data_IF_553707330897
#
_entry.id   IF_553707330897
#
_cell.length_a   1.000
_cell.length_b   1.000
_cell.length_c   1.000
_cell.angle_alpha   90.00
_cell.angle_beta   90.00
_cell.angle_gamma   90.00
#
_symmetry.space_group_name_H-M   'P 1'
#
loop_
_entity.id
_entity.type
_entity.pdbx_description
1 polymer ?
#
# COMPACT_ATOMS: atom_id res chain seq x y z
N UNK A 1 -11.89 -26.22 -22.58
CA UNK A 1 -10.71 -25.97 -21.64
C UNK A 1 -10.21 -24.92 -21.24
N UNK A 2 -10.26 -24.47 -20.11
CA UNK A 2 -9.55 -23.34 -19.04
C UNK A 2 -8.34 -23.26 -20.05
N UNK A 3 -7.69 -21.83 -20.23
CA UNK A 3 -6.53 -21.23 -20.71
C UNK A 3 -5.55 -21.15 -19.56
N UNK A 4 -4.28 -21.97 -19.55
CA UNK A 4 -2.98 -22.08 -18.87
C UNK A 4 -1.84 -21.20 -19.57
N UNK A 5 -2.07 -20.38 -18.66
CA UNK A 5 -0.80 -19.02 -19.15
C UNK A 5 0.49 -19.35 -19.10
N UNK A 6 1.31 -19.68 -20.00
CA UNK A 6 2.86 -19.66 -20.55
C UNK A 6 3.43 -19.53 -19.01
N UNK A 7 4.90 -20.35 -18.72
CA UNK A 7 4.98 -20.45 -17.21
C UNK A 7 6.13 -19.01 -17.19
N UNK A 8 6.33 -17.93 -17.66
CA UNK A 8 6.59 -16.21 -17.81
C UNK A 8 5.46 -15.52 -17.58
N UNK A 9 4.43 -15.91 -17.47
CA UNK A 9 3.79 -14.88 -17.30
C UNK A 9 3.02 -15.85 -16.15
N UNK A 10 3.25 -17.04 -15.68
CA UNK A 10 2.47 -17.45 -14.58
C UNK A 10 3.64 -16.77 -12.90
N UNK A 11 5.01 -16.23 -13.60
CA UNK A 11 6.06 -16.50 -12.53
C UNK A 11 6.22 -14.89 -12.53
N UNK A 12 5.68 -14.22 -13.47
CA UNK A 12 5.43 -12.52 -13.31
C UNK A 12 4.06 -12.07 -12.22
N UNK A 13 3.45 -13.01 -12.34
CA UNK A 13 1.93 -13.16 -11.25
C UNK A 13 2.59 -13.16 -10.48
N UNK A 14 3.43 -14.46 -9.71
CA UNK A 14 3.05 -14.92 -8.76
C UNK A 14 4.27 -13.43 -7.75
N UNK A 15 5.44 -13.17 -9.07
CA UNK A 15 5.80 -11.54 -8.18
C UNK A 15 4.68 -10.62 -7.59
N UNK A 16 4.07 -10.25 -8.62
CA UNK A 16 2.93 -9.04 -8.54
C UNK A 16 1.95 -9.18 -7.60
N UNK A 17 1.34 -10.89 -7.38
CA UNK A 17 0.73 -10.68 -6.50
C UNK A 17 1.68 -11.36 -4.88
N UNK A 18 2.66 -11.49 -4.76
CA UNK A 18 3.59 -11.52 -3.85
C UNK A 18 3.76 -10.25 -2.81
N UNK A 19 4.23 -8.91 -4.63
CA UNK A 19 4.46 -7.84 -3.68
C UNK A 19 3.18 -7.76 -3.20
N UNK A 20 1.77 -7.85 -4.15
CA UNK A 20 0.54 -6.81 -2.93
C UNK A 20 0.61 -7.35 -1.36
N UNK A 21 0.74 -8.73 -1.21
CA UNK A 21 0.65 -8.86 -0.52
C UNK A 21 1.24 -8.78 1.00
N UNK A 22 2.24 -8.23 0.33
CA UNK A 22 3.59 -7.54 1.21
C UNK A 22 2.88 -6.38 1.73
N UNK A 23 2.97 -5.37 0.47
CA UNK A 23 2.32 -3.97 0.42
C UNK A 23 0.84 -3.91 1.72
N UNK A 24 -0.26 -5.23 1.42
CA UNK A 24 -0.97 -5.16 2.80
C UNK A 24 -0.93 -5.62 3.86
N UNK A 25 0.54 -6.49 3.96
CA UNK A 25 0.89 -6.44 5.54
C UNK A 25 1.72 -5.81 6.00
N UNK A 26 2.51 -4.79 5.14
CA UNK A 26 3.31 -3.66 5.90
C UNK A 26 1.95 -2.47 6.21
N UNK A 27 0.55 -2.62 5.68
CA UNK A 27 -0.24 -1.55 6.04
C UNK A 27 -0.88 -1.80 7.04
N UNK A 28 -0.95 -3.57 7.48
CA UNK A 28 -1.96 -3.93 8.61
C UNK A 28 -0.66 -3.96 10.13
N UNK A 29 0.67 -3.92 9.43
CA UNK A 29 1.66 -3.58 10.87
C UNK A 29 1.52 -2.10 10.98
N UNK A 30 1.39 -0.93 10.22
CA UNK A 30 1.47 0.21 10.11
C UNK A 30 -0.17 0.71 11.04
N UNK A 31 -1.17 -0.04 11.04
CA UNK A 31 -2.58 -0.24 12.04
C UNK A 31 -1.66 -0.55 13.21
N UNK A 32 -0.84 -1.60 13.39
CA UNK A 32 -0.75 -1.97 14.44
C UNK A 32 -0.10 -1.01 15.51
N UNK A 33 1.49 -0.70 14.90
CA UNK A 33 1.90 0.81 15.18
C UNK A 33 1.30 1.68 15.91
N UNK A 34 0.42 2.22 14.94
CA UNK A 34 -1.05 2.95 15.17
C UNK A 34 -1.39 2.87 16.63
N UNK A 35 -2.27 1.81 16.84
CA UNK A 35 -2.63 0.98 18.18
C UNK A 35 -2.15 0.81 19.38
N UNK A 36 -1.00 0.84 19.12
CA UNK A 36 -0.05 0.38 20.51
C UNK A 36 0.05 1.98 20.93
N UNK A 37 0.46 3.22 20.25
CA UNK A 37 0.86 4.08 20.33
C UNK A 37 -0.69 5.10 20.94
N UNK A 38 -1.70 4.70 20.22
CA UNK A 38 -2.94 5.01 20.59
C UNK A 38 -3.14 4.13 22.59
N UNK A 39 -3.12 3.24 22.74
CA UNK A 39 -3.00 2.41 24.02
C UNK A 39 -2.02 3.06 24.87
N UNK A 40 -0.94 4.44 24.35
CA UNK A 40 0.46 5.05 25.32
C UNK A 40 -0.55 6.38 25.00
N UNK A 41 -2.03 6.77 25.07
CA UNK A 41 -2.69 8.11 24.83
C UNK A 41 -2.02 9.21 23.66
N UNK A 42 -1.57 8.63 23.03
CA UNK A 42 -0.65 9.05 21.78
C UNK A 42 -2.23 8.94 20.56
N UNK A 43 -2.25 9.95 20.07
CA UNK A 43 -3.54 10.20 19.21
C UNK A 43 -3.29 10.85 17.96
N UNK A 44 -2.47 10.39 17.10
CA UNK A 44 -1.75 11.38 16.05
C UNK A 44 -2.84 10.99 14.99
N UNK A 45 -3.59 9.84 14.61
CA UNK A 45 -4.64 9.66 13.45
C UNK A 45 -5.54 10.53 13.74
N UNK A 46 -6.18 11.47 15.40
CA UNK A 46 -7.21 11.93 15.44
C UNK A 46 -7.42 13.12 14.48
N UNK A 47 -5.64 13.79 14.17
CA UNK A 47 -5.71 14.90 13.93
C UNK A 47 -4.35 15.08 12.62
N UNK A 48 -4.44 13.92 12.71
CA UNK A 48 -3.38 13.81 10.71
C UNK A 48 -4.56 12.65 9.82
N UNK A 49 -4.83 12.78 9.11
CA UNK A 49 -5.38 12.07 8.03
C UNK A 49 -4.64 10.95 6.70
N UNK A 50 -3.53 11.34 6.98
CA UNK A 50 -2.65 10.89 5.84
C UNK A 50 -1.37 10.35 6.99
N UNK A 51 -0.83 9.03 7.83
CA UNK A 51 -0.24 8.70 8.32
C UNK A 51 1.53 8.35 7.43
N UNK A 52 1.48 8.64 5.87
CA UNK A 52 2.38 8.13 5.43
C UNK A 52 2.94 9.29 5.00
N UNK A 53 2.53 10.31 5.24
CA UNK A 53 3.63 12.08 5.02
C UNK A 53 4.28 12.56 5.53
N UNK A 54 5.21 12.90 4.92
CA UNK A 54 6.81 13.21 5.94
C UNK A 54 6.87 14.04 7.42
N UNK A 55 5.96 14.72 7.99
CA UNK A 55 5.65 15.00 9.11
C UNK A 55 5.07 13.90 10.11
N UNK A 56 4.11 12.78 9.79
CA UNK A 56 3.56 12.01 10.24
C UNK A 56 5.13 11.12 10.76
N UNK A 57 5.67 10.65 9.51
CA UNK A 57 6.71 9.89 9.51
C UNK A 57 8.20 10.52 10.31
N UNK A 58 8.40 11.35 10.32
CA UNK A 58 9.18 12.00 11.78
C UNK A 58 8.66 12.24 12.98
N UNK A 59 7.43 12.28 13.25
CA UNK A 59 6.60 12.50 14.40
C UNK A 59 6.62 10.58 15.03
N UNK A 60 6.67 9.39 14.01
CA UNK A 60 6.05 8.19 14.81
C UNK A 60 7.70 8.13 14.87
N UNK A 61 8.59 8.20 13.95
CA UNK A 61 10.33 8.03 14.37
C UNK A 61 11.10 8.23 15.54
N UNK A 62 10.59 9.67 15.85
CA UNK A 62 10.97 9.74 16.98
C UNK A 62 10.17 9.35 18.39
N UNK A 63 8.77 9.26 18.05
CA UNK A 63 8.34 8.28 19.39
C UNK A 63 8.73 6.48 19.42
N UNK A 64 8.94 6.53 18.22
CA UNK A 64 9.15 5.00 18.16
C UNK A 64 10.80 4.60 18.88
N UNK A 65 11.87 5.68 18.37
CA UNK A 65 12.80 5.68 19.47
C UNK A 65 12.68 6.34 20.79
N UNK A 66 11.66 6.50 21.81
CA UNK A 66 11.80 6.56 23.16
C UNK A 66 12.00 8.85 22.88
N UNK A 67 12.19 9.42 21.91
CA UNK A 67 12.57 10.44 22.61
C UNK A 67 11.23 11.83 22.54
N UNK A 68 11.13 12.54 23.43
CA UNK A 68 10.16 13.65 23.34
C UNK A 68 10.15 14.02 22.45
N UNK A 69 8.35 14.30 21.98
CA UNK A 69 7.94 15.37 21.16
C UNK A 69 7.73 16.89 21.88
N UNK A 70 9.11 17.57 21.39
CA UNK A 70 8.52 19.11 21.91
C UNK A 70 8.17 19.76 21.08
N UNK A 71 7.34 21.20 21.37
CA UNK A 71 6.94 22.15 20.65
C UNK A 71 7.95 22.72 20.18
N UNK A 72 8.99 22.65 19.78
CA UNK A 72 10.31 22.94 19.02
C UNK A 72 10.47 22.10 17.92
N UNK A 73 10.32 21.06 18.52
CA UNK A 73 10.65 20.34 17.07
C UNK A 73 9.34 20.04 16.39
N UNK A 74 8.40 19.96 16.95
CA UNK A 74 6.86 19.74 15.94
C UNK A 74 7.28 20.74 15.55
N UNK A 75 7.58 22.70 15.87
CA UNK A 75 7.72 24.01 14.67
C UNK A 75 8.84 23.62 14.04
N UNK A 76 9.79 22.81 14.16
CA UNK A 76 11.08 22.27 12.95
C UNK A 76 10.47 21.29 12.05
N UNK A 77 9.27 20.88 11.92
CA UNK A 77 8.94 19.76 11.01
C UNK A 77 7.62 19.92 10.24
N UNK A 78 6.62 20.88 11.15
CA UNK A 78 5.80 21.21 10.81
C UNK A 78 6.11 22.25 9.28
N UNK A 79 4.92 21.91 8.43
CA UNK A 79 4.78 22.65 7.37
C UNK A 79 3.63 23.01 7.30
N UNK A 80 3.00 24.05 6.60
CA UNK A 80 1.36 24.86 6.55
C UNK A 80 0.37 24.16 5.57
N UNK A 81 0.96 23.01 5.20
CA UNK A 81 -0.06 22.33 4.11
C UNK A 81 -1.13 21.28 5.14
N UNK A 82 -0.92 20.79 6.33
CA UNK A 82 -1.37 20.64 7.10
C UNK A 82 -2.81 20.85 7.47
N UNK A 83 -3.72 20.40 8.20
CA UNK A 83 -5.09 20.79 8.93
C UNK A 83 -4.82 20.71 10.18
N UNK A 84 -4.21 19.83 10.81
CA UNK A 84 -3.71 20.13 12.24
C UNK A 84 -2.63 21.49 12.17
N UNK A 85 -3.15 22.29 13.32
CA UNK A 85 -1.78 23.03 14.07
C UNK A 85 -1.19 22.35 14.98
N UNK A 86 0.47 23.19 15.00
CA UNK A 86 1.12 23.03 15.81
C UNK A 86 1.06 22.07 17.17
N UNK A 87 -0.41 23.11 17.61
CA UNK A 87 -0.30 22.74 18.95
C UNK A 87 -1.65 21.78 18.78
N UNK A 88 -2.28 21.73 18.27
CA UNK A 88 -2.89 20.30 17.95
C UNK A 88 -2.03 18.82 17.67
N UNK A 89 -0.84 19.08 17.35
CA UNK A 89 0.16 17.89 17.30
C UNK A 89 1.02 17.68 18.32
N UNK A 90 1.37 19.10 19.15
CA UNK A 90 1.74 18.74 20.22
C UNK A 90 0.48 17.86 21.61
N UNK A 91 -0.42 18.41 21.53
CA UNK A 91 -1.01 17.35 22.62
C UNK A 91 -1.50 16.16 21.76
N UNK A 92 -1.54 15.72 20.70
CA UNK A 92 -1.72 14.33 20.19
C UNK A 92 -0.75 13.93 20.78
N UNK A 93 1.03 14.36 20.77
CA UNK A 93 2.28 13.74 21.11
C UNK A 93 2.52 12.90 22.49
N UNK A 94 1.36 13.64 23.68
CA UNK A 94 1.58 13.93 25.04
C UNK A 94 0.95 12.32 25.54
N UNK A 95 1.78 11.44 25.63
CA UNK A 95 1.27 10.43 25.78
C UNK A 95 2.68 9.96 26.55
N UNK A 96 2.53 8.70 27.51
CA UNK A 96 3.72 7.97 28.19
C UNK A 96 3.85 6.52 27.43
N UNK A 97 5.08 6.62 27.13
CA UNK A 97 5.68 4.89 26.38
C UNK A 97 6.46 4.34 27.36
N UNK A 98 5.70 3.31 27.71
CA UNK A 98 6.51 2.58 28.93
C UNK A 98 7.76 1.48 27.92
N UNK A 99 8.51 0.83 28.56
CA UNK A 99 9.84 0.09 28.15
C UNK A 99 9.49 -0.66 27.21
N UNK A 100 7.73 -2.11 27.39
CA UNK A 100 7.61 -2.50 26.48
C UNK A 100 6.71 -2.32 25.48
N UNK A 101 6.23 -0.87 25.87
CA UNK A 101 5.94 -0.66 24.51
C UNK A 101 6.94 -0.07 23.73
N UNK A 102 7.73 0.71 23.68
CA UNK A 102 8.60 1.11 23.15
C UNK A 102 9.69 -0.02 22.42
N UNK A 103 9.54 -0.86 22.81
CA UNK A 103 10.28 -2.14 22.90
C UNK A 103 9.86 -2.91 21.13
N UNK A 104 8.32 -3.41 21.70
CA UNK A 104 7.08 -3.23 20.75
C UNK A 104 7.21 -2.30 19.95
N UNK A 105 6.95 -0.87 19.43
CA UNK A 105 7.40 -0.08 18.26
C UNK A 105 8.37 -0.32 17.62
N UNK A 106 9.55 -0.57 18.18
CA UNK A 106 10.85 -0.77 17.91
C UNK A 106 11.02 -1.91 16.74
N UNK A 107 10.16 -3.28 17.39
CA UNK A 107 9.92 -4.34 16.53
C UNK A 107 9.55 -4.21 15.14
N UNK A 108 7.89 -3.74 15.11
CA UNK A 108 6.79 -3.20 14.58
C UNK A 108 7.88 -2.42 13.40
N UNK A 109 8.44 -1.74 13.81
CA UNK A 109 9.28 -0.74 12.98
C UNK A 109 10.24 -1.04 11.71
N UNK A 110 10.81 -1.69 12.61
CA UNK A 110 12.31 -2.53 11.93
C UNK A 110 11.17 -3.62 10.56
N UNK A 111 10.20 -4.54 11.66
CA UNK A 111 9.45 -5.29 10.33
C UNK A 111 9.09 -4.63 9.23
N UNK A 112 8.29 -3.32 9.09
CA UNK A 112 7.70 -2.83 8.41
C UNK A 112 8.85 -2.51 7.14
N UNK A 113 10.19 -1.76 7.89
CA UNK A 113 11.34 -1.17 6.93
C UNK A 113 12.05 -2.22 6.06
N UNK A 114 12.14 -3.99 6.91
CA UNK A 114 12.50 -4.99 6.06
C UNK A 114 11.51 -5.25 5.24
N UNK A 115 10.40 -5.35 5.16
CA UNK A 115 9.12 -5.51 4.13
C UNK A 115 9.04 -4.70 3.02
N UNK A 116 9.27 -3.01 3.77
CA UNK A 116 9.69 -2.92 2.32
C UNK A 116 10.96 -2.41 1.82
N UNK A 117 12.09 -2.91 1.98
CA UNK A 117 12.90 -3.86 1.24
C UNK A 117 12.66 -4.42 0.10
N UNK A 118 11.90 -5.50 0.74
CA UNK A 118 10.97 -6.66 -0.06
C UNK A 118 10.43 -6.21 -1.17
N UNK A 119 9.46 -5.31 -1.15
CA UNK A 119 8.83 -4.43 -1.83
C UNK A 119 9.44 -3.62 -2.94
N UNK A 120 10.90 -3.45 -2.75
CA UNK A 120 11.60 -2.87 -3.44
C UNK A 120 12.26 -3.82 -4.50
N UNK A 121 12.36 -5.19 -3.17
CA UNK A 121 13.30 -5.89 -4.59
C UNK A 121 12.47 -6.63 -5.70
N UNK A 122 11.46 -6.70 -5.39
CA UNK A 122 10.38 -7.35 -5.88
C UNK A 122 9.68 -6.52 -6.84
N UNK A 123 9.81 -5.00 -6.73
CA UNK A 123 9.71 -4.12 -7.76
C UNK A 123 10.55 -4.01 -8.80
N UNK A 124 12.15 -4.15 -8.67
CA UNK A 124 13.20 -4.24 -9.41
C UNK A 124 13.25 -5.10 -10.42
N UNK A 125 12.78 -6.20 -9.69
CA UNK A 125 12.36 -7.72 -10.61
C UNK A 125 11.42 -7.83 -11.61
N UNK A 126 10.16 -7.17 -11.30
CA UNK A 126 9.08 -6.94 -12.14
C UNK A 126 9.74 -6.19 -13.19
N UNK A 127 9.96 -4.64 -12.65
CA UNK A 127 10.76 -3.83 -13.77
C UNK A 127 11.47 -4.23 -14.80
N UNK A 128 12.39 -5.39 -14.21
CA UNK A 128 13.08 -5.90 -15.03
C UNK A 128 12.98 -6.69 -16.62
N UNK A 129 11.90 -7.62 -15.84
CA UNK A 129 11.16 -8.77 -16.86
C UNK A 129 9.99 -7.95 -17.47
N UNK A 130 9.86 -6.66 -17.28
CA UNK A 130 8.85 -5.54 -18.36
C UNK A 130 9.67 -4.64 -19.03
N UNK A 131 10.97 -4.52 -19.01
CA UNK A 131 11.70 -3.68 -19.59
C UNK A 131 11.32 -4.02 -20.92
N UNK A 132 11.12 -5.27 -21.66
CA UNK A 132 11.72 -5.30 -23.37
C UNK A 132 10.16 -4.83 -23.70
N UNK A 133 9.14 -4.96 -23.25
CA UNK A 133 7.72 -4.02 -23.40
C UNK A 133 7.49 -2.56 -22.85
N UNK A 134 8.01 -1.90 -22.69
CA UNK A 134 8.18 -0.57 -22.07
C UNK A 134 7.72 0.44 -22.85
N UNK A 135 7.55 0.07 -23.66
CA UNK A 135 6.62 1.41 -24.86
C UNK A 135 5.50 0.97 -24.66
N UNK A 136 4.92 -0.13 -24.29
CA UNK A 136 3.07 -0.69 -24.10
C UNK A 136 3.03 -0.25 -22.75
N UNK A 137 4.50 -0.86 -21.52
CA UNK A 137 3.78 -0.07 -20.72
C UNK A 137 3.48 1.26 -20.32
N UNK A 138 3.89 2.05 -21.05
CA UNK A 138 3.73 3.98 -21.02
C UNK A 138 2.68 3.63 -22.05
N UNK A 139 2.05 3.30 -22.75
CA UNK A 139 0.91 3.47 -23.46
C UNK A 139 0.29 3.25 -22.61
N UNK A 140 -0.25 2.73 -21.79
CA UNK A 140 -1.14 1.99 -20.61
C UNK A 140 -1.14 3.09 -19.56
N UNK A 141 0.05 3.65 -18.95
CA UNK A 141 0.37 4.43 -18.26
C UNK A 141 -0.13 6.02 -18.37
N UNK A 142 -0.69 6.08 -19.75
CA UNK A 142 -0.95 7.25 -20.28
C UNK A 142 -2.46 7.41 -19.85
N UNK A 143 -3.48 6.41 -19.38
CA UNK A 143 -5.19 6.18 -19.13
C UNK A 143 -4.80 6.65 -17.76
N UNK A 144 -6.09 7.96 -17.45
CA UNK A 144 -5.68 8.44 -15.96
C UNK A 144 -6.32 7.30 -15.54
N UNK A 145 -5.43 7.15 -14.25
CA UNK A 145 -5.90 6.23 -12.72
C UNK A 145 -4.48 4.98 -13.30
N UNK A 146 -4.30 4.57 -14.17
CA UNK A 146 -2.99 3.82 -14.20
C UNK A 146 -1.77 4.23 -13.83
N UNK A 147 -1.40 4.27 -12.84
CA UNK A 147 0.09 4.06 -12.15
C UNK A 147 1.16 2.94 -12.93
N UNK A 148 2.18 2.71 -12.59
CA UNK A 148 3.04 1.80 -12.85
C UNK A 148 2.53 0.60 -12.36
N UNK A 149 2.15 0.25 -10.98
CA UNK A 149 2.02 -0.76 -10.42
C UNK A 149 0.73 -1.28 -10.58
N UNK A 150 -0.35 -0.70 -11.19
CA UNK A 150 -1.82 -1.08 -11.61
C UNK A 150 -1.18 -1.75 -12.97
N UNK A 151 -0.74 -1.03 -13.35
CA UNK A 151 -0.09 -1.62 -15.47
C UNK A 151 0.76 -2.98 -14.85
N UNK A 152 1.86 -3.45 -14.37
CA UNK A 152 2.46 -4.31 -14.18
C UNK A 152 1.48 -5.64 -13.74
N UNK A 153 0.69 -4.50 -12.37
CA UNK A 153 -0.66 -5.96 -12.16
C UNK A 153 -1.32 -6.72 -13.01
N UNK A 154 -2.08 -5.44 -14.13
CA UNK A 154 -2.53 -5.59 -15.04
C UNK A 154 -1.85 -6.84 -16.18
N UNK A 155 -0.98 -6.32 -16.28
CA UNK A 155 0.03 -7.27 -17.78
C UNK A 155 0.00 -8.56 -16.92
N UNK A 156 0.81 -8.67 -16.03
CA UNK A 156 1.40 -9.68 -14.86
C UNK A 156 -0.35 -11.36 -15.44
N UNK A 157 -1.81 -10.38 -15.30
CA UNK A 157 -2.83 -10.94 -14.90
C UNK A 157 -3.15 -11.18 -16.41
N UNK A 158 -2.96 -10.06 -17.56
CA UNK A 158 -3.86 -10.62 -18.91
C UNK A 158 -2.76 -11.11 -19.81
N UNK A 159 -1.50 -10.89 -19.85
CA UNK A 159 -0.86 -10.95 -20.16
C UNK A 159 -0.37 -9.94 -21.72
N UNK A 160 0.11 -10.33 -22.98
CA UNK A 160 0.54 -9.18 -23.59
C UNK A 160 -0.32 -9.22 -24.83
N UNK A 161 -0.74 -10.56 -25.22
CA UNK A 161 -1.20 -11.59 -26.16
C UNK A 161 -2.82 -11.08 -26.01
N UNK A 162 -3.73 -10.14 -26.61
CA UNK A 162 -5.16 -10.06 -26.68
C UNK A 162 -5.85 -10.91 -27.91
N UNK A 163 -5.33 -11.85 -28.49
CA UNK A 163 -6.19 -13.01 -29.32
C UNK A 163 -6.81 -13.64 -28.37
N UNK A 164 -6.66 -14.02 -26.93
CA UNK A 164 -6.94 -14.36 -25.83
C UNK A 164 -8.41 -14.43 -25.76
N UNK A 165 -8.62 -13.26 -26.06
CA UNK A 165 -10.12 -12.04 -25.58
C UNK A 165 -10.98 -12.01 -26.61
N UNK A 166 -11.82 -12.62 -27.30
CA UNK A 166 -13.14 -12.39 -28.36
C UNK A 166 -13.08 -11.13 -28.80
N UNK A 167 -13.27 -10.55 -27.35
CA UNK A 167 -13.77 -9.25 -27.00
C UNK A 167 -13.26 -8.46 -26.04
N UNK A 168 -13.61 -7.03 -25.95
CA UNK A 168 -13.54 -6.34 -24.62
C UNK A 168 -14.57 -6.44 -23.83
N UNK A 169 -15.81 -7.38 -23.59
CA UNK A 169 -16.54 -7.32 -23.38
C UNK A 169 -15.91 -8.94 -22.79
N UNK A 170 -15.54 -10.02 -22.75
CA UNK A 170 -14.88 -11.17 -22.71
C UNK A 170 -13.53 -10.89 -21.53
N UNK A 171 -13.05 -9.53 -21.80
CA UNK A 171 -12.07 -9.02 -21.11
C UNK A 171 -12.76 -9.06 -19.75
N UNK A 172 -13.62 -8.11 -20.15
CA UNK A 172 -13.82 -7.22 -18.99
C UNK A 172 -14.78 -7.99 -18.31
N UNK A 173 -15.81 -9.30 -18.26
CA UNK A 173 -16.15 -10.45 -17.85
C UNK A 173 -14.94 -11.50 -16.91
N UNK A 174 -13.83 -11.75 -17.37
CA UNK A 174 -13.19 -12.00 -16.76
C UNK A 174 -12.33 -11.22 -15.73
N UNK A 175 -12.44 -9.87 -16.11
CA UNK A 175 -11.70 -9.27 -14.82
C UNK A 175 -12.67 -8.90 -13.90
N UNK A 176 -14.08 -9.13 -13.89
CA UNK A 176 -15.38 -9.64 -12.76
C UNK A 176 -16.13 -8.02 -12.85
N UNK A 177 -15.59 -7.28 -14.38
CA UNK A 177 -16.34 -5.81 -14.65
C UNK A 177 -17.52 -6.16 -14.99
N UNK A 178 -18.06 -7.04 -15.15
CA UNK A 178 -19.87 -7.62 -15.68
C UNK A 178 -20.29 -7.85 -14.22
N UNK A 179 -21.52 -6.74 -14.38
CA UNK A 179 -22.91 -6.77 -13.15
C UNK A 179 -23.16 -8.39 -13.34
N UNK A 180 -22.56 -8.75 -11.43
CA UNK A 180 -23.11 -10.08 -11.23
C UNK A 180 -24.19 -10.42 -11.66
N UNK A 181 -25.09 -11.51 -12.42
CA UNK A 181 -25.97 -11.79 -12.39
C UNK A 181 -26.59 -12.47 -10.73
N UNK A 182 -26.85 -12.18 -9.79
CA UNK A 182 -27.31 -12.57 -8.94
C UNK A 182 -28.59 -13.38 -8.97
N UNK A 183 -28.69 -14.46 -10.02
CA UNK A 183 -29.83 -15.34 -10.68
C UNK A 183 -29.91 -16.50 -9.58
N UNK A 184 -30.21 -17.35 -8.93
CA UNK A 184 -30.71 -18.56 -8.86
C UNK A 184 -32.08 -19.24 -8.86
N UNK A 185 -32.34 -20.34 -9.60
CA UNK A 185 -33.52 -20.56 -10.05
C UNK A 185 -34.45 -19.96 -10.18
N UNK A 186 -33.95 -18.75 -11.19
CA UNK A 186 -34.98 -17.58 -11.30
C UNK A 186 -35.46 -16.17 -10.83
N UNK A 187 -34.92 -16.16 -9.81
CA UNK A 187 -35.27 -15.15 -8.64
C UNK A 187 -33.59 -14.50 -8.59
N UNK A 188 -34.18 -12.71 -9.02
CA UNK A 188 -32.77 -11.70 -8.43
C UNK A 188 -32.75 -11.90 -7.13
N UNK A 189 -31.54 -11.99 -7.01
CA UNK A 189 -31.11 -11.45 -5.50
C UNK A 189 -30.49 -10.52 -5.43
N UNK A 190 -31.35 -8.82 -4.85
CA UNK A 190 -31.50 -7.68 -4.62
C UNK A 190 -29.93 -7.75 -3.61
#
# INVERSE_FOLDING_TARGET
>A
PSFIPPSDQRNLRELTRHRRKLVQEISSEKNRLIRVLEQCNIKLKSVMSHMDGKVASQLLDRLCSGQEVTKEYINSVYHGKLHATPEELYKACQGKIGDDNLFLLSVIKAHIYEMEKLVCQLSGRIASRLAPQSVLMDMLKAFPGFDTRTVEDLVAEIGFDMSKFPSAKHLGSWAGLCPGNNESAGKKKS
#
